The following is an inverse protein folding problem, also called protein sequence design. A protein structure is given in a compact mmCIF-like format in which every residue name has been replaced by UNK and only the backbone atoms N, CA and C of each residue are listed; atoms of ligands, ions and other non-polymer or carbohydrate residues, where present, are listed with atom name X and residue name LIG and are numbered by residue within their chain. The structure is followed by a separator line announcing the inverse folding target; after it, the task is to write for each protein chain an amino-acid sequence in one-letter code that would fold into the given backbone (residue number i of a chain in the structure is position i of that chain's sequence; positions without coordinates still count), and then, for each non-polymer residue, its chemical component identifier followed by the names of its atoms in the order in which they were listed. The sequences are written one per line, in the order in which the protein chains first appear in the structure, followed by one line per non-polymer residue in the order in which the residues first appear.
data_IF_638280909498
#
_entry.id   IF_638280909498
#
_cell.length_a   1.000
_cell.length_b   1.000
_cell.length_c   1.000
_cell.angle_alpha   90.00
_cell.angle_beta   90.00
_cell.angle_gamma   90.00
#
_symmetry.space_group_name_H-M   'P 1'
#
loop_
_entity.id
_entity.type
_entity.pdbx_description
1 polymer ?
#
# COMPACT_ATOMS: atom_id res chain seq x y z
N UNK A 1 20.92 19.54 10.80
CA UNK A 1 20.30 18.60 10.45
C UNK A 1 19.40 17.97 11.01
N UNK A 2 18.80 17.58 11.84
CA UNK A 2 17.95 16.88 12.66
C UNK A 2 16.67 17.75 12.80
N UNK A 3 16.77 19.32 13.02
CA UNK A 3 16.21 20.35 12.58
C UNK A 3 15.50 20.69 11.71
N UNK A 4 15.95 20.84 10.12
CA UNK A 4 15.75 20.39 8.90
C UNK A 4 14.59 19.13 8.28
N UNK A 5 15.30 18.15 8.83
CA UNK A 5 14.55 16.78 8.88
C UNK A 5 13.41 16.85 8.91
N UNK A 6 12.86 17.61 10.41
CA UNK A 6 11.76 17.39 11.32
C UNK A 6 10.89 18.63 10.25
N UNK A 7 11.39 19.90 9.84
CA UNK A 7 10.63 20.53 9.13
C UNK A 7 10.06 20.19 7.94
N UNK A 8 11.07 19.64 7.48
CA UNK A 8 10.61 19.08 5.97
C UNK A 8 9.86 17.98 6.18
N UNK A 9 9.53 17.01 6.98
CA UNK A 9 8.36 15.90 7.74
C UNK A 9 7.34 16.55 7.44
N UNK A 10 6.93 18.03 8.29
CA UNK A 10 5.73 18.71 8.65
C UNK A 10 5.40 19.36 7.45
N UNK A 11 6.09 19.98 6.70
CA UNK A 11 6.06 20.81 5.44
C UNK A 11 5.05 19.28 4.16
N UNK A 12 5.88 18.39 4.35
CA UNK A 12 4.95 17.21 3.41
C UNK A 12 3.93 16.60 3.86
N UNK A 13 3.36 16.75 5.25
CA UNK A 13 2.37 16.16 5.86
C UNK A 13 1.28 17.23 5.88
N UNK A 14 1.99 18.60 5.76
CA UNK A 14 1.47 19.94 5.59
C UNK A 14 0.76 19.91 3.69
N UNK A 15 1.70 19.91 3.32
CA UNK A 15 1.35 19.28 1.44
C UNK A 15 0.55 18.62 1.10
N UNK A 16 0.38 17.26 2.06
CA UNK A 16 -0.50 16.07 1.58
C UNK A 16 -1.70 16.41 2.54
N UNK A 17 -2.13 17.36 3.40
CA UNK A 17 -3.62 17.65 3.62
C UNK A 17 -3.86 18.51 3.16
N UNK A 18 -3.30 19.80 2.58
CA UNK A 18 -3.36 20.81 1.85
C UNK A 18 -3.90 20.58 0.26
N UNK A 19 -3.21 19.89 -0.34
CA UNK A 19 -3.89 19.12 -1.34
C UNK A 19 -5.22 18.64 -1.47
N UNK A 20 -5.14 17.35 -0.27
CA UNK A 20 -6.48 16.43 0.18
C UNK A 20 -7.94 17.73 0.16
N UNK A 21 -7.49 18.52 1.66
CA UNK A 21 -8.58 19.81 1.70
C UNK A 21 -9.55 20.05 -0.16
N UNK A 22 -8.04 20.78 -0.85
CA UNK A 22 -8.53 21.69 -2.05
C UNK A 22 -9.17 20.32 -2.88
N UNK A 23 -8.71 18.73 -2.93
CA UNK A 23 -9.72 17.94 -3.56
C UNK A 23 -10.77 17.19 -3.09
N UNK A 24 -10.80 17.74 -1.92
CA UNK A 24 -12.27 17.14 -0.80
C UNK A 24 -13.69 16.74 -1.66
N UNK A 25 -13.88 17.72 -2.24
CA UNK A 25 -15.04 17.71 -3.37
C UNK A 25 -14.92 16.35 -4.20
N UNK A 26 -14.40 16.45 -4.73
CA UNK A 26 -14.04 15.55 -5.52
C UNK A 26 -13.79 14.11 -5.05
N UNK A 27 -12.95 13.95 -4.41
CA UNK A 27 -13.17 12.76 -3.48
C UNK A 27 -14.07 12.35 -2.94
N UNK A 28 -15.28 13.27 -2.22
CA UNK A 28 -16.43 12.88 -1.56
C UNK A 28 -17.67 12.88 -3.08
N UNK A 29 -17.56 12.73 -4.32
CA UNK A 29 -17.96 13.06 -5.12
C UNK A 29 -17.58 11.29 -5.55
N UNK A 30 -16.75 11.38 -5.26
CA UNK A 30 -15.89 10.13 -6.39
C UNK A 30 -16.73 8.55 -5.44
N UNK A 31 -16.40 8.97 -3.93
CA UNK A 31 -16.65 8.03 -3.03
C UNK A 31 -17.78 7.51 -2.70
N UNK A 32 -19.26 7.97 -3.47
CA UNK A 32 -20.44 7.75 -3.32
C UNK A 32 -21.00 6.71 -3.89
N UNK A 33 -20.68 6.49 -5.13
CA UNK A 33 -20.77 5.18 -6.14
C UNK A 33 -19.51 4.32 -6.57
N UNK A 34 -19.91 3.26 -6.52
CA UNK A 34 -18.64 1.87 -7.23
C UNK A 34 -18.44 2.34 -8.43
N UNK A 35 -18.95 2.43 -9.42
CA UNK A 35 -18.89 2.69 -10.85
C UNK A 35 -17.83 4.01 -10.80
N UNK A 36 -17.30 4.61 -9.73
CA UNK A 36 -16.38 5.73 -9.90
C UNK A 36 -15.07 5.33 -9.15
N UNK A 37 -15.08 3.92 -8.57
CA UNK A 37 -13.95 3.52 -8.22
C UNK A 37 -12.70 3.87 -9.06
N UNK A 38 -12.74 3.80 -10.33
CA UNK A 38 -11.14 3.89 -10.77
C UNK A 38 -11.29 5.21 -10.97
N UNK A 39 -12.30 6.44 -11.05
CA UNK A 39 -11.83 7.75 -11.00
C UNK A 39 -11.29 7.99 -9.80
N UNK A 40 -11.66 7.54 -9.00
CA UNK A 40 -11.31 7.79 -7.50
C UNK A 40 -9.55 7.60 -7.88
N UNK A 41 -9.58 6.50 -8.32
CA UNK A 41 -8.26 5.26 -7.95
C UNK A 41 -7.02 6.57 -8.53
N UNK A 42 -7.81 7.52 -9.75
CA UNK A 42 -7.11 8.16 -10.62
C UNK A 42 -6.65 9.55 -10.31
N UNK A 43 -8.10 9.95 -8.71
CA UNK A 43 -8.38 11.10 -8.23
C UNK A 43 -6.67 10.89 -7.37
N UNK A 44 -6.67 9.86 -6.71
CA UNK A 44 -5.94 9.20 -5.37
C UNK A 44 -4.07 9.45 -5.96
N UNK A 45 -4.58 8.79 -7.47
CA UNK A 45 -2.90 9.02 -8.50
C UNK A 45 -2.53 10.43 -8.26
N UNK A 46 -3.26 11.11 -8.93
CA UNK A 46 -3.11 12.66 -8.68
C UNK A 46 -2.80 13.70 -7.64
N UNK A 47 -3.54 13.42 -6.41
CA UNK A 47 -3.09 14.21 -5.15
C UNK A 47 -1.57 13.83 -5.22
N UNK A 48 -1.24 12.18 -5.10
CA UNK A 48 -0.52 11.57 -4.39
C UNK A 48 0.89 12.43 -4.90
N UNK A 49 0.75 12.37 -6.69
CA UNK A 49 2.09 13.11 -7.63
C UNK A 49 2.04 14.49 -7.04
N UNK A 50 0.83 15.30 -6.98
CA UNK A 50 0.94 16.51 -6.31
C UNK A 50 1.81 16.63 -5.03
N UNK A 51 1.02 16.26 -3.91
CA UNK A 51 2.20 15.56 -2.75
C UNK A 51 3.16 15.70 -2.68
N UNK A 52 4.09 14.75 -3.83
CA UNK A 52 4.98 14.31 -4.11
C UNK A 52 5.73 15.68 -4.67
N UNK A 53 5.33 16.35 -6.04
CA UNK A 53 5.98 17.51 -6.66
C UNK A 53 6.46 18.61 -5.39
N UNK A 54 5.50 18.62 -4.41
CA UNK A 54 5.16 20.12 -3.63
C UNK A 54 6.37 19.61 -2.05
N UNK A 55 6.58 18.07 -1.64
CA UNK A 55 7.19 17.79 -0.86
C UNK A 55 8.49 17.51 -1.35
N UNK A 56 9.18 17.69 -2.63
CA UNK A 56 10.67 17.09 -3.28
C UNK A 56 10.59 15.83 -3.54
N UNK A 57 9.85 15.17 -3.57
CA UNK A 57 9.76 13.81 -3.63
C UNK A 57 9.85 13.26 -5.40
N UNK A 58 10.78 12.93 -6.17
CA UNK A 58 10.77 11.93 -7.19
C UNK A 58 10.47 10.82 -7.12
N UNK A 59 10.17 9.94 -8.30
CA UNK A 59 9.92 8.46 -8.07
C UNK A 59 10.08 7.91 -9.23
N UNK A 60 10.77 6.83 -8.97
CA UNK A 60 11.04 5.78 -10.54
C UNK A 60 10.56 4.27 -10.14
N UNK A 61 9.23 4.15 -11.17
CA UNK A 61 9.20 2.40 -11.23
C UNK A 61 9.98 1.46 -11.77
N UNK A 62 10.62 0.57 -11.51
CA UNK A 62 11.07 -0.48 -12.23
C UNK A 62 10.08 -1.57 -12.19
N UNK A 63 9.49 -1.99 -13.66
CA UNK A 63 8.85 -3.34 -13.64
C UNK A 63 9.08 -4.34 -14.34
N UNK A 64 9.27 -5.43 -13.33
CA UNK A 64 9.76 -6.88 -14.16
C UNK A 64 9.15 -7.33 -15.76
N UNK A 65 7.81 -6.86 -15.67
CA UNK A 65 7.06 -7.19 -17.27
C UNK A 65 5.95 -5.72 -16.67
N UNK A 66 5.28 -5.38 -18.12
CA UNK A 66 3.78 -5.34 -18.51
C UNK A 66 2.52 -5.86 -17.06
N UNK A 67 1.94 -4.89 -16.40
CA UNK A 67 0.92 -5.62 -15.19
C UNK A 67 -0.37 -4.87 -15.91
N UNK A 68 -1.12 -5.75 -16.59
CA UNK A 68 -2.43 -5.63 -16.35
C UNK A 68 -3.26 -5.28 -15.17
N UNK A 69 -3.28 -4.22 -15.02
CA UNK A 69 -4.26 -3.38 -13.72
C UNK A 69 -5.81 -3.70 -14.35
N UNK A 70 -6.23 -4.29 -15.40
CA UNK A 70 -7.60 -4.12 -15.25
C UNK A 70 -8.39 -5.24 -14.78
N UNK A 71 -7.69 -6.45 -14.58
CA UNK A 71 -7.55 -7.65 -14.17
C UNK A 71 -7.35 -7.66 -12.19
N UNK A 72 -8.41 -7.96 -11.25
CA UNK A 72 -8.56 -8.37 -10.12
C UNK A 72 -6.80 -8.61 -9.81
N UNK A 73 -6.55 -8.46 -8.38
CA UNK A 73 -5.48 -8.99 -7.92
C UNK A 73 -5.15 -8.66 -6.66
N UNK A 74 -4.37 -9.32 -6.24
CA UNK A 74 -3.80 -9.03 -4.73
C UNK A 74 -2.25 -8.69 -4.30
N UNK A 75 -2.07 -7.02 -4.43
CA UNK A 75 -0.91 -6.36 -3.98
C UNK A 75 -0.44 -6.24 -2.76
N UNK A 76 0.98 -6.77 -2.77
CA UNK A 76 1.90 -6.75 -1.54
C UNK A 76 2.93 -6.01 -1.64
N UNK A 77 3.53 -5.51 -0.82
CA UNK A 77 4.46 -4.53 -0.30
C UNK A 77 5.49 -4.71 1.04
N UNK A 78 5.66 -4.95 1.04
CA UNK A 78 7.13 -4.70 2.42
C UNK A 78 6.63 -2.98 2.69
N UNK A 79 6.52 -2.76 4.01
CA UNK A 79 6.19 -1.46 4.69
C UNK A 79 7.10 -0.98 5.59
N UNK A 80 7.68 0.33 5.33
CA UNK A 80 8.42 0.94 6.30
C UNK A 80 8.73 2.40 6.58
N UNK A 81 7.46 2.83 5.68
CA UNK A 81 7.59 4.28 5.69
C UNK A 81 6.21 5.03 5.51
N UNK A 82 5.52 5.86 5.60
CA UNK A 82 4.36 6.83 5.37
C UNK A 82 4.62 7.10 3.87
N UNK A 83 5.39 6.92 2.87
CA UNK A 83 5.71 7.44 1.98
C UNK A 83 5.06 6.26 1.00
N UNK A 84 5.12 4.57 1.44
CA UNK A 84 4.78 3.08 1.06
C UNK A 84 3.33 3.51 0.50
N UNK A 85 2.11 3.76 0.99
CA UNK A 85 0.87 4.04 0.57
C UNK A 85 0.95 5.22 -0.25
N UNK A 86 0.73 6.33 -0.40
CA UNK A 86 1.15 7.37 -1.41
C UNK A 86 1.48 7.09 -2.81
N UNK A 87 2.86 5.70 -2.33
CA UNK A 87 3.97 5.89 -3.64
C UNK A 87 3.17 4.52 -4.49
N UNK A 88 2.37 3.76 -4.01
CA UNK A 88 1.36 2.67 -4.58
C UNK A 88 0.67 2.96 -5.95
N UNK A 89 -0.05 4.18 -4.74
CA UNK A 89 -1.40 4.67 -5.66
C UNK A 89 -1.25 5.87 -6.81
N UNK A 90 0.60 5.94 -6.92
CA UNK A 90 1.30 6.28 -8.28
C UNK A 90 1.29 5.48 -9.32
N UNK A 91 1.80 4.17 -9.03
CA UNK A 91 2.14 3.55 -9.39
C UNK A 91 0.93 2.26 -10.01
N UNK A 92 -0.18 2.15 -9.06
CA UNK A 92 -1.01 1.29 -10.10
C UNK A 92 -2.14 2.00 -10.11
N UNK A 93 -3.33 1.39 -11.13
CA UNK A 93 -4.25 1.97 -11.86
C UNK A 93 -5.38 0.73 -11.61
N UNK A 94 -6.69 0.91 -11.58
CA UNK A 94 -7.68 0.50 -11.73
C UNK A 94 -8.61 0.78 -10.75
N UNK A 95 -9.63 -0.32 -10.55
CA UNK A 95 -10.41 -0.34 -8.94
C UNK A 95 -9.51 -1.49 -8.62
N UNK A 96 -9.38 -0.83 -6.90
CA UNK A 96 -8.37 -0.69 -5.76
C UNK A 96 -9.18 -0.32 -4.54
N UNK A 97 -8.91 -1.34 -3.41
CA UNK A 97 -9.25 -0.67 -2.24
C UNK A 97 -7.91 -1.38 -0.97
N UNK A 98 -7.91 -0.26 0.12
CA UNK A 98 -6.92 -0.69 1.07
C UNK A 98 -7.52 -1.39 2.13
N UNK A 99 -6.82 -2.66 2.51
CA UNK A 99 -7.20 -2.68 4.14
C UNK A 99 -5.80 -1.99 5.33
N UNK A 100 -7.13 -1.42 6.25
CA UNK A 100 -5.81 -0.75 7.22
C UNK A 100 -6.10 -1.01 8.31
N UNK A 101 -5.73 -0.23 9.57
CA UNK A 101 -6.26 -0.27 10.69
C UNK A 101 -7.46 0.72 10.91
N UNK A 102 -8.21 -0.04 12.01
CA UNK A 102 -9.63 0.90 12.40
C UNK A 102 -9.55 2.43 12.77
N UNK A 103 -8.44 2.45 13.42
CA UNK A 103 -7.75 3.62 13.97
C UNK A 103 -7.56 4.74 12.54
N UNK A 104 -7.23 4.47 11.51
CA UNK A 104 -7.70 5.39 10.39
C UNK A 104 -9.06 6.03 9.91
N UNK A 105 -9.91 5.77 10.81
CA UNK A 105 -11.56 6.21 10.98
C UNK A 105 -11.19 7.37 11.45
N UNK A 106 -10.08 7.73 12.09
CA UNK A 106 -10.03 8.97 13.07
C UNK A 106 -9.38 10.11 12.64
N UNK A 107 -8.54 9.73 11.46
CA UNK A 107 -7.29 10.30 10.99
C UNK A 107 -7.98 11.33 9.57
N UNK A 108 -8.05 12.45 9.79
CA UNK A 108 -8.75 13.59 9.58
C UNK A 108 -8.80 13.82 7.55
N UNK A 109 -7.30 12.77 7.19
CA UNK A 109 -7.82 12.92 5.52
C UNK A 109 -7.98 11.65 5.07
N UNK A 110 -8.01 10.37 5.75
CA UNK A 110 -7.86 9.09 5.41
C UNK A 110 -9.45 8.62 6.21
N UNK A 111 -9.82 9.04 6.69
CA UNK A 111 -11.52 8.42 7.03
C UNK A 111 -12.37 8.90 6.21
N UNK A 112 -12.57 9.45 5.05
CA UNK A 112 -13.28 9.71 3.90
C UNK A 112 -13.14 8.22 3.29
N UNK A 113 -11.96 7.28 3.22
CA UNK A 113 -11.86 6.46 2.80
C UNK A 113 -11.95 5.17 3.09
N UNK A 114 -11.71 5.48 4.55
CA UNK A 114 -11.80 3.86 5.09
C UNK A 114 -13.18 3.76 5.78
N UNK A 115 -13.99 4.79 5.52
CA UNK A 115 -15.58 5.16 5.62
C UNK A 115 -16.13 4.60 4.65
N UNK A 116 -15.91 4.33 3.55
CA UNK A 116 -16.67 4.09 2.26
C UNK A 116 -16.26 2.80 0.79
N UNK A 117 -14.64 2.99 0.97
CA UNK A 117 -14.44 2.32 0.03
C UNK A 117 -13.06 1.56 0.17
N UNK A 118 -12.24 1.99 1.49
CA UNK A 118 -11.26 1.15 2.00
C UNK A 118 -11.55 0.21 3.01
N UNK A 119 -11.59 -0.67 3.59
CA UNK A 119 -11.54 -1.58 4.63
C UNK A 119 -11.12 -1.56 5.71
N UNK A 120 -11.64 -1.13 7.44
CA UNK A 120 -10.75 -0.82 8.32
C UNK A 120 -10.91 -2.20 8.87
N UNK A 121 -9.51 -2.28 9.46
CA UNK A 121 -9.74 -3.75 10.53
C UNK A 121 -8.78 -3.39 11.99
N UNK A 122 -10.02 -3.86 12.80
CA UNK A 122 -9.73 -3.97 14.49
C UNK A 122 -8.87 -5.23 14.54
N UNK A 123 -7.42 -5.29 14.82
CA UNK A 123 -6.55 -6.13 15.20
C UNK A 123 -6.62 -7.20 16.23
N UNK A 124 -7.06 -6.10 17.29
CA UNK A 124 -7.34 -6.78 19.14
C UNK A 124 -8.80 -7.94 18.92
N UNK A 125 -9.36 -7.87 17.67
CA UNK A 125 -10.65 -8.37 17.98
C UNK A 125 -10.60 -9.79 16.51
N UNK A 126 -10.63 -10.90 17.29
CA UNK A 126 -10.71 -12.05 15.87
C UNK A 126 -11.72 -11.90 15.24
N UNK A 127 -13.15 -11.62 15.49
CA UNK A 127 -14.39 -11.60 15.24
C UNK A 127 -14.68 -10.02 14.22
N UNK A 128 -14.09 -8.88 14.59
CA UNK A 128 -14.28 -8.00 13.10
C UNK A 128 -13.10 -8.19 12.57
N UNK A 129 -11.70 -9.30 12.74
CA UNK A 129 -11.10 -9.06 11.77
C UNK A 129 -11.24 -10.23 10.53
N UNK A 130 -11.87 -11.34 11.31
CA UNK A 130 -12.73 -12.28 10.48
C UNK A 130 -13.51 -11.54 9.25
N UNK A 131 -14.71 -10.93 9.86
CA UNK A 131 -15.55 -9.90 9.02
C UNK A 131 -14.67 -8.77 8.12
N UNK A 132 -14.01 -8.16 8.55
CA UNK A 132 -13.17 -7.36 7.83
C UNK A 132 -12.22 -8.69 6.21
N UNK A 133 -11.85 -9.20 6.48
CA UNK A 133 -11.22 -10.39 5.60
C UNK A 133 -12.43 -10.75 4.65
N UNK A 134 -13.72 -11.28 5.09
CA UNK A 134 -14.90 -11.85 4.13
C UNK A 134 -15.34 -10.54 3.44
N UNK A 135 -15.19 -9.24 4.06
CA UNK A 135 -15.71 -7.87 2.93
C UNK A 135 -14.82 -7.73 1.93
N UNK A 136 -13.06 -7.88 2.53
CA UNK A 136 -12.21 -7.87 1.06
C UNK A 136 -12.16 -8.97 0.53
N UNK A 137 -12.43 -10.33 0.83
CA UNK A 137 -12.83 -11.19 -0.39
C UNK A 137 -13.50 -11.04 -1.10
N UNK A 138 -15.36 -10.60 -0.71
CA UNK A 138 -16.29 -10.09 -1.56
C UNK A 138 -15.73 -9.04 -2.28
N UNK A 139 -15.07 -7.94 -1.90
CA UNK A 139 -14.98 -6.70 -2.87
C UNK A 139 -13.62 -7.52 -4.13
N UNK A 140 -12.94 -8.17 -3.53
CA UNK A 140 -12.14 -8.89 -4.52
C UNK A 140 -12.82 -9.53 -6.10
N UNK A 141 -13.53 -10.55 -5.37
CA UNK A 141 -14.51 -11.56 -6.33
C UNK A 141 -15.38 -10.54 -7.56
N UNK A 142 -15.73 -8.91 -6.72
CA UNK A 142 -16.58 -8.52 -7.66
C UNK A 142 -15.22 -7.21 -8.47
N UNK A 143 -14.48 -7.84 -8.37
CA UNK A 143 -13.32 -7.40 -9.37
C UNK A 143 -12.21 -5.76 -8.96
N UNK A 144 -12.70 -6.15 -7.14
CA UNK A 144 -11.73 -4.72 -6.76
C UNK A 144 -10.25 -5.58 -6.23
N UNK A 145 -9.29 -4.82 -6.77
CA UNK A 145 -7.67 -5.10 -6.34
C UNK A 145 -7.87 -4.99 -5.13
N UNK A 146 -6.80 -6.01 -4.02
CA UNK A 146 -7.17 -6.03 -2.97
C UNK A 146 -5.29 -4.87 -2.49
N UNK A 147 -4.80 -4.20 -1.66
CA UNK A 147 -3.38 -3.44 -1.36
C UNK A 147 -3.70 -3.75 0.18
N UNK A 148 -2.22 -4.20 0.47
CA UNK A 148 -2.11 -4.74 1.60
C UNK A 148 -0.84 -4.78 2.06
N UNK A 149 -0.38 -4.91 3.07
CA UNK A 149 1.23 -4.94 3.49
C UNK A 149 1.35 -6.21 4.70
N UNK A 150 1.39 -7.11 4.17
CA UNK A 150 1.15 -8.19 5.19
C UNK A 150 2.11 -8.30 6.39
N UNK A 151 3.51 -7.66 6.46
CA UNK A 151 3.53 -7.40 7.72
C UNK A 151 2.30 -7.10 9.04
N UNK A 152 1.57 -6.33 8.95
CA UNK A 152 0.68 -5.46 9.45
C UNK A 152 0.92 -4.40 10.17
N UNK A 153 2.05 -4.21 10.21
CA UNK A 153 2.70 -2.85 10.48
C UNK A 153 3.87 -2.26 10.07
N UNK A 154 4.18 -0.95 9.77
CA UNK A 154 5.64 -0.23 9.37
C UNK A 154 6.70 -0.94 10.01
N UNK A 155 7.53 -1.51 9.63
CA UNK A 155 9.20 -2.35 10.24
C UNK A 155 9.70 -0.46 10.52
N UNK A 156 10.25 -0.59 11.87
CA UNK A 156 10.80 -0.24 12.43
C UNK A 156 12.75 -0.37 12.27
N UNK A 157 12.97 -1.25 11.73
CA UNK A 157 14.07 -2.46 11.54
C UNK A 157 14.56 -2.01 10.04
N UNK A 158 13.70 -1.40 9.14
CA UNK A 158 14.26 -2.21 7.53
C UNK A 158 15.51 -1.27 7.42
N UNK A 159 16.45 -2.07 6.51
CA UNK A 159 16.03 -2.89 5.34
C UNK A 159 15.34 -4.28 5.55
N UNK A 160 15.20 -4.59 7.21
CA UNK A 160 14.90 -5.79 7.41
C UNK A 160 12.97 -5.65 7.68
N UNK A 161 12.39 -6.91 7.03
CA UNK A 161 11.05 -6.68 7.39
C UNK A 161 10.55 -7.47 8.59
N UNK A 162 9.52 -7.40 8.59
CA UNK A 162 8.81 -8.20 9.84
C UNK A 162 8.14 -8.87 8.91
N UNK A 163 7.70 -10.56 9.67
CA UNK A 163 7.18 -12.03 8.91
C UNK A 163 5.68 -11.06 8.86
N UNK A 164 5.58 -12.28 7.60
CA UNK A 164 4.54 -11.96 6.69
C UNK A 164 3.24 -12.58 7.31
N UNK A 165 1.98 -11.96 7.57
CA UNK A 165 0.84 -12.32 8.01
C UNK A 165 -0.05 -13.35 6.75
N UNK A 166 -0.78 -14.38 6.69
CA UNK A 166 -1.38 -15.03 5.69
C UNK A 166 -2.45 -14.49 5.23
N UNK A 167 -2.76 -13.50 5.59
CA UNK A 167 -4.44 -13.17 5.49
C UNK A 167 -4.50 -12.65 3.97
N UNK A 168 -3.30 -12.04 3.20
CA UNK A 168 -3.48 -11.54 2.29
C UNK A 168 -3.16 -12.84 0.91
N UNK A 169 -2.23 -13.81 1.59
CA UNK A 169 -2.29 -15.14 0.41
C UNK A 169 -3.32 -15.70 0.70
N UNK A 170 -3.39 -15.88 1.54
CA UNK A 170 -5.21 -16.74 1.63
C UNK A 170 -6.72 -16.00 1.03
N UNK A 171 -6.63 -15.00 1.12
CA UNK A 171 -7.66 -13.94 0.30
C UNK A 171 -7.37 -14.39 -1.47
N UNK A 172 -5.80 -14.30 -2.27
CA UNK A 172 -5.66 -14.71 -3.36
C UNK A 172 -5.76 -15.72 -3.79
N UNK A 173 -5.72 -16.95 -2.59
CA UNK A 173 -6.08 -18.27 -3.13
C UNK A 173 -7.58 -18.62 -2.73
N UNK A 174 -8.36 -18.04 -2.50
CA UNK A 174 -8.91 -18.23 -1.75
C UNK A 174 -10.28 -17.05 -3.22
N UNK A 175 -9.65 -16.40 -3.28
CA UNK A 175 -10.20 -15.27 -5.12
C UNK A 175 -10.04 -16.10 -6.35
N UNK A 176 -9.09 -16.80 -6.24
CA UNK A 176 -8.65 -17.19 -7.44
C UNK A 176 -7.48 -16.19 -8.27
N UNK A 177 -7.37 -15.45 -7.54
CA UNK A 177 -6.47 -14.23 -8.46
C UNK A 177 -4.93 -13.81 -8.25
N UNK A 178 -4.59 -13.36 -8.83
CA UNK A 178 -2.99 -13.41 -8.71
C UNK A 178 -2.50 -12.59 -7.82
N UNK A 179 -0.86 -12.60 -6.79
CA UNK A 179 -0.74 -11.86 -6.57
C UNK A 179 0.78 -11.24 -6.69
N UNK A 180 0.55 -10.03 -6.77
CA UNK A 180 1.73 -9.01 -7.47
C UNK A 180 2.09 -7.97 -6.13
N UNK A 181 3.82 -8.65 -6.27
CA UNK A 181 4.88 -8.49 -4.93
C UNK A 181 5.50 -7.38 -5.68
N UNK A 182 5.73 -6.02 -4.71
CA UNK A 182 5.68 -4.98 -4.90
C UNK A 182 7.37 -4.66 -3.63
N UNK A 183 8.09 -3.92 -4.32
CA UNK A 183 9.39 -3.89 -3.24
C UNK A 183 9.38 -2.30 -3.08
N UNK A 184 9.33 -1.63 -1.91
CA UNK A 184 9.79 -0.65 -1.92
C UNK A 184 11.64 -0.53 -1.15
N UNK A 185 12.13 0.78 -2.14
CA UNK A 185 13.54 -0.34 -2.31
C UNK A 185 14.51 1.31 -1.04
N UNK A 186 13.90 2.14 -1.02
CA UNK A 186 14.69 3.23 -0.30
C UNK A 186 14.01 4.39 0.68
N UNK A 187 12.05 3.99 0.88
CA UNK A 187 11.35 4.70 1.22
C UNK A 187 12.12 5.12 2.87
N UNK A 188 12.32 4.09 3.66
CA UNK A 188 12.79 4.44 4.71
C UNK A 188 14.04 5.11 5.07
N UNK A 189 15.03 5.08 4.47
CA UNK A 189 16.08 6.30 4.49
C UNK A 189 15.56 7.59 4.17
N UNK A 190 14.53 7.76 2.93
CA UNK A 190 14.04 8.92 2.96
C UNK A 190 12.58 9.64 3.89
N UNK A 191 12.39 8.91 4.33
CA UNK A 191 10.84 8.88 5.64
C UNK A 191 10.56 7.85 6.29
N UNK A 192 11.11 7.02 7.45
CA UNK A 192 11.03 6.30 8.25
C UNK A 192 9.88 5.67 8.69
N UNK A 193 9.45 4.82 9.22
CA UNK A 193 8.35 4.83 10.10
C UNK A 193 7.63 5.55 11.50
N UNK A 194 8.63 6.14 11.64
CA UNK A 194 9.27 6.91 13.01
C UNK A 194 9.31 8.27 12.51
N UNK A 195 9.02 8.98 11.49
CA UNK A 195 9.12 9.77 10.80
C UNK A 195 8.70 11.30 11.42
N UNK A 196 7.99 11.11 12.61
CA UNK A 196 7.31 11.86 13.59
C UNK A 196 8.63 12.48 14.34
N UNK A 197 9.52 11.89 14.56
CA UNK A 197 10.80 11.80 15.21
C UNK A 197 12.37 11.90 14.51
N UNK A 198 12.47 10.74 13.80
CA UNK A 198 13.55 10.85 12.71
C UNK A 198 13.05 12.26 12.12
N UNK A 199 12.02 12.62 11.59
CA UNK A 199 11.65 13.90 10.22
C UNK A 199 11.61 12.93 8.50
N UNK A 200 12.00 13.84 7.42
CA UNK A 200 12.08 13.16 6.17
C UNK A 200 13.77 13.89 5.42
N UNK A 201 13.61 13.57 4.58
CA UNK A 201 14.70 14.22 3.53
C UNK A 201 13.73 14.21 1.97
N UNK A 202 14.02 15.50 0.98
CA UNK A 202 13.53 14.78 -0.03
C UNK A 202 14.57 14.40 -0.92
N UNK A 203 13.70 13.55 -2.22
CA UNK A 203 15.01 12.55 -2.93
C UNK A 203 13.47 11.60 -3.82
N UNK A 204 14.61 10.95 -4.46
CA UNK A 204 13.52 9.88 -5.45
C UNK A 204 13.52 8.32 -4.91
N UNK A 205 12.21 8.46 -4.36
CA UNK A 205 12.08 6.86 -4.43
C UNK A 205 11.83 6.20 -5.24
N UNK A 206 12.42 4.93 -4.92
CA UNK A 206 12.61 3.62 -5.55
C UNK A 206 11.67 2.45 -5.64
N UNK A 207 10.96 1.77 -6.57
CA UNK A 207 10.22 1.06 -6.50
C UNK A 207 10.67 0.12 -7.31
N UNK A 208 10.52 -1.37 -7.00
CA UNK A 208 10.30 -2.28 -8.26
C UNK A 208 8.86 -3.19 -8.36
N UNK A 209 8.69 -3.57 -9.17
CA UNK A 209 7.24 -4.40 -9.43
C UNK A 209 7.82 -5.56 -10.16
N UNK A 210 7.35 -6.71 -9.16
CA UNK A 210 7.78 -7.60 -9.44
C UNK A 210 6.80 -8.64 -10.66
N UNK A 211 6.93 -9.37 -11.65
CA UNK A 211 5.98 -9.82 -12.14
C UNK A 211 4.69 -11.16 -11.01
N UNK A 212 3.70 -10.89 -11.67
CA UNK A 212 2.22 -11.66 -10.69
C UNK A 212 2.69 -13.38 -10.65
N UNK A 213 2.24 -13.54 -9.59
CA UNK A 213 2.34 -15.20 -9.00
C UNK A 213 0.74 -15.44 -9.21
N UNK A 214 0.77 -16.47 -10.07
CA UNK A 214 -0.41 -17.22 -10.27
C UNK A 214 -0.50 -17.92 -8.87
N UNK A 215 -1.91 -18.18 -8.20
CA UNK A 215 -2.55 -19.13 -6.94
C UNK A 215 -2.75 -19.93 -7.33
N UNK A 216 -3.36 -20.87 -8.45
CA UNK A 216 -3.79 -22.19 -8.67
C UNK A 216 -2.71 -23.02 -7.89
N UNK A 217 -1.83 -23.12 -7.80
CA UNK A 217 -0.67 -24.21 -7.35
C UNK A 217 -0.11 -24.02 -6.40
N UNK A 218 -1.17 -23.27 -5.71
CA UNK A 218 -0.79 -22.73 -4.06
C UNK A 218 -2.17 -23.37 -3.04
N UNK A 219 -3.31 -23.93 -4.09
CA UNK A 219 -4.78 -24.65 -3.48
C UNK A 219 -4.32 -25.81 -2.72
N UNK A 220 -2.70 -26.53 -2.78
CA UNK A 220 -2.96 -27.83 -2.18
C UNK A 220 -3.11 -26.81 -0.49
N UNK A 221 -2.52 -28.45 0.27
CA UNK A 221 -2.07 -28.41 1.54
C UNK A 221 -0.44 -28.10 2.08
N UNK A 222 -0.71 -27.12 3.09
CA UNK A 222 0.43 -25.76 2.80
C UNK A 222 0.90 -25.09 1.61
N UNK A 223 0.35 -25.04 1.16
CA UNK A 223 -0.37 -23.86 -0.36
C UNK A 223 0.08 -22.31 0.19
N UNK A 224 -0.80 -22.28 1.31
CA UNK A 224 -0.75 -20.69 1.16
C UNK A 224 0.83 -20.72 2.19
N UNK A 225 1.60 -21.35 3.20
CA UNK A 225 2.84 -20.71 3.92
C UNK A 225 3.79 -21.18 2.92
N UNK A 226 3.84 -21.91 1.49
CA UNK A 226 4.47 -21.50 0.71
C UNK A 226 4.68 -20.36 -0.04
N UNK A 227 3.09 -20.06 -0.37
CA UNK A 227 2.94 -18.64 -1.03
C UNK A 227 3.72 -17.47 -0.47
N UNK A 228 3.29 -17.23 0.84
CA UNK A 228 3.60 -16.65 1.75
C UNK A 228 5.25 -16.40 1.53
N UNK A 229 6.13 -17.68 2.10
CA UNK A 229 7.46 -17.73 2.09
C UNK A 229 8.25 -17.22 0.42
N UNK A 230 7.57 -17.69 -0.61
CA UNK A 230 7.94 -17.69 -1.83
C UNK A 230 8.09 -15.45 -2.02
N UNK A 231 6.99 -15.31 -2.09
CA UNK A 231 6.46 -13.65 -1.55
C UNK A 231 7.31 -13.10 -0.93
N UNK A 232 7.83 -13.11 0.51
CA UNK A 232 8.57 -13.05 1.27
C UNK A 232 9.88 -12.86 0.78
N UNK A 233 9.94 -14.23 0.64
CA UNK A 233 11.94 -14.04 -0.20
C UNK A 233 12.33 -13.11 -1.29
N UNK A 234 10.89 -13.30 -2.53
CA UNK A 234 11.14 -12.41 -3.52
C UNK A 234 11.11 -10.86 -3.16
N UNK A 235 10.30 -10.45 -2.29
CA UNK A 235 10.61 -8.39 -1.82
C UNK A 235 12.08 -8.25 -0.68
N UNK A 236 11.97 -9.64 0.09
CA UNK A 236 12.98 -9.41 0.72
C UNK A 236 14.68 -9.57 0.26
N UNK A 237 15.10 -10.39 -0.84
CA UNK A 237 16.31 -10.03 -1.68
C UNK A 237 16.42 -9.31 -2.65
N UNK A 238 15.22 -8.50 -3.39
CA UNK A 238 15.30 -7.38 -4.11
C UNK A 238 15.28 -6.04 -3.02
N UNK A 239 15.22 -5.67 -1.85
CA UNK A 239 15.17 -5.24 -1.10
C UNK A 239 16.78 -5.16 -0.19
N UNK A 240 17.26 -6.21 0.19
CA UNK A 240 18.90 -6.50 0.92
C UNK A 240 19.61 -6.46 -0.28
N UNK A 241 19.44 -6.45 -1.69
CA UNK A 241 20.05 -6.61 -3.00
C UNK A 241 20.55 -5.21 -3.00
N UNK A 242 19.30 -3.73 -2.79
CA UNK A 242 19.42 -2.42 -3.04
C UNK A 242 19.88 -2.01 -1.85
N UNK A 243 20.58 -2.61 -0.48
CA UNK A 243 20.53 -1.87 0.55
C UNK A 243 22.41 -2.42 0.82
N UNK A 244 22.44 -3.51 0.58
CA UNK A 244 23.82 -3.56 -0.15
C UNK A 244 24.80 -3.09 -1.13
N UNK A 245 24.50 -1.98 -1.39
CA UNK A 245 25.16 -1.55 -3.17
C UNK A 245 25.18 -0.33 -2.18
#
# INVERSE_FOLDING_TARGET
MKILRKLHFVWYMFMVALVFFIMYPLFYYATRKRERNVFLGELRKFWCKLAFKLGFYGHHFEYEQPIDFSKPMVIVANHSSYLDTPLICVGIAGDYHFMGKVELLKHPVLKLFFQTVDVPVDRDSKIASYRALKKVEQNVKEGQSLILYPEGTMSLIAPEMLEFKSGAFKIAIDCDVPILPVTFLNNYELMPGNGKTAGSVPGVMKVFVHKPIDTAAYKEEGGLEKLSTEVFNIINQKLQNYANR
#
